data_IF_409059836828
#
_entry.id   IF_409059836828
#
_cell.length_a   1.000
_cell.length_b   1.000
_cell.length_c   1.000
_cell.angle_alpha   90.00
_cell.angle_beta   90.00
_cell.angle_gamma   90.00
#
_symmetry.space_group_name_H-M   'P 1'
#
loop_
_entity.id
_entity.type
_entity.pdbx_description
1 polymer ?
#
# COMPACT_ATOMS: atom_id res chain seq x y z
N UNK A 1 -42.90 -2.76 13.18
CA UNK A 1 -41.53 -3.25 12.71
C UNK A 1 -41.89 -3.06 11.37
N UNK A 2 -41.37 -2.17 10.67
CA UNK A 2 -41.74 -2.08 8.99
C UNK A 2 -40.68 -2.54 8.34
N UNK A 3 -41.28 -3.30 6.72
CA UNK A 3 -40.64 -4.35 6.19
C UNK A 3 -38.97 -3.49 5.66
N UNK A 4 -39.02 -1.79 6.09
CA UNK A 4 -37.67 -1.36 5.52
C UNK A 4 -36.57 -0.93 6.52
N UNK A 5 -36.79 -2.16 7.91
CA UNK A 5 -35.91 -2.43 9.01
C UNK A 5 -35.94 -3.75 7.84
N UNK A 6 -35.37 -3.90 6.85
CA UNK A 6 -34.36 -5.33 6.16
C UNK A 6 -33.03 -5.21 6.67
N UNK A 7 -32.66 -5.67 7.83
CA UNK A 7 -31.16 -6.19 7.71
C UNK A 7 -30.25 -5.70 7.02
N UNK A 8 -29.70 -4.69 6.64
CA UNK A 8 -28.84 -4.66 5.47
C UNK A 8 -27.37 -6.03 6.44
N UNK A 9 -27.08 -6.72 6.17
CA UNK A 9 -26.24 -7.84 6.26
C UNK A 9 -25.34 -7.16 6.27
N UNK A 10 -24.17 -7.55 7.17
CA UNK A 10 -23.07 -6.40 7.08
C UNK A 10 -22.33 -6.55 5.78
N UNK A 11 -22.55 -7.39 4.84
CA UNK A 11 -21.98 -7.67 3.92
C UNK A 11 -22.59 -6.26 2.50
N UNK A 12 -23.67 -5.72 3.53
CA UNK A 12 -24.79 -4.74 2.45
C UNK A 12 -23.73 -3.38 2.86
N UNK A 13 -24.10 -3.38 4.09
CA UNK A 13 -23.79 -2.10 4.49
C UNK A 13 -21.83 -1.95 4.19
N UNK A 14 -21.16 -3.05 4.11
CA UNK A 14 -20.12 -3.09 3.58
C UNK A 14 -19.48 -2.25 2.49
N UNK A 15 -20.73 -3.17 1.22
CA UNK A 15 -20.79 -2.84 -0.14
C UNK A 15 -21.19 -1.00 -0.04
N UNK A 16 -22.54 -0.92 0.45
CA UNK A 16 -22.73 0.52 0.74
C UNK A 16 -21.27 1.84 1.10
N UNK A 17 -20.62 1.42 2.01
CA UNK A 17 -19.47 1.60 2.43
C UNK A 17 -18.40 2.06 1.57
N UNK A 18 -18.36 0.82 0.75
CA UNK A 18 -17.10 1.04 -0.10
C UNK A 18 -17.57 1.76 -1.13
N UNK A 19 -18.89 1.88 -1.62
CA UNK A 19 -19.39 2.38 -2.89
C UNK A 19 -19.31 3.92 -2.67
N UNK A 20 -19.52 4.45 -1.27
CA UNK A 20 -19.90 5.47 -0.81
C UNK A 20 -18.06 6.27 -0.82
N UNK A 21 -17.12 5.77 -0.65
CA UNK A 21 -15.95 6.25 -0.67
C UNK A 21 -15.27 6.09 -2.08
N UNK A 22 -16.21 5.73 -2.93
CA UNK A 22 -15.19 5.57 -4.29
C UNK A 22 -14.75 7.30 -4.85
N UNK A 23 -13.78 7.62 -5.63
CA UNK A 23 -13.68 8.86 -5.87
C UNK A 23 -14.68 9.10 -7.45
N UNK A 24 -14.30 8.55 -8.22
CA UNK A 24 -15.27 8.21 -9.30
C UNK A 24 -16.57 9.26 -8.90
N UNK A 25 -17.39 10.35 -9.50
CA UNK A 25 -19.31 10.67 -9.70
C UNK A 25 -19.12 9.58 -10.26
N UNK A 26 -20.44 8.84 -9.37
CA UNK A 26 -21.52 7.91 -10.00
C UNK A 26 -23.09 7.82 -9.48
N UNK A 27 -24.17 7.53 -9.98
CA UNK A 27 -25.11 7.15 -9.65
C UNK A 27 -25.52 6.15 -8.58
N UNK A 28 -24.54 5.44 -8.80
CA UNK A 28 -24.35 4.11 -7.35
C UNK A 28 -23.48 4.99 -6.12
N UNK A 29 -22.47 5.72 -6.00
CA UNK A 29 -21.77 6.17 -5.14
C UNK A 29 -23.05 7.67 -4.63
N UNK A 30 -23.95 8.49 -5.42
CA UNK A 30 -24.50 9.04 -4.97
C UNK A 30 -25.93 8.01 -4.25
N UNK A 31 -26.17 7.12 -4.88
CA UNK A 31 -27.04 6.42 -3.80
C UNK A 31 -26.99 5.78 -2.67
N UNK A 32 -25.46 5.18 -3.00
CA UNK A 32 -25.41 4.51 -1.40
C UNK A 32 -24.81 5.46 -0.46
N UNK A 33 -24.66 6.99 -0.72
CA UNK A 33 -24.04 8.03 0.37
C UNK A 33 -25.29 8.39 1.07
N UNK A 34 -26.13 8.65 0.20
CA UNK A 34 -27.85 8.54 -0.28
C UNK A 34 -28.47 8.31 1.39
N UNK A 35 -28.28 6.29 0.91
CA UNK A 35 -29.03 5.40 1.62
C UNK A 35 -28.52 5.62 3.18
N UNK A 36 -26.69 5.97 2.58
CA UNK A 36 -26.46 5.26 4.63
C UNK A 36 -26.21 6.61 5.46
N UNK A 37 -26.41 8.12 4.39
CA UNK A 37 -26.97 9.38 5.57
C UNK A 37 -28.75 9.32 6.12
N UNK A 38 -29.49 8.45 5.28
CA UNK A 38 -30.49 8.04 5.95
C UNK A 38 -30.72 7.60 6.79
N UNK A 39 -29.53 6.56 7.31
CA UNK A 39 -29.69 5.18 8.17
C UNK A 39 -29.28 5.93 9.41
N UNK A 40 -29.79 6.90 10.46
CA UNK A 40 -29.53 6.66 11.79
C UNK A 40 -29.56 5.74 12.58
N UNK A 41 -28.39 5.22 13.78
CA UNK A 41 -27.80 4.35 14.12
C UNK A 41 -27.43 2.80 13.47
N UNK A 42 -26.83 3.40 12.38
CA UNK A 42 -26.54 2.10 12.00
C UNK A 42 -25.10 1.62 12.55
N UNK A 43 -24.38 2.20 13.20
CA UNK A 43 -23.49 2.16 14.36
C UNK A 43 -23.94 1.28 15.83
N UNK A 44 -25.02 2.12 16.21
CA UNK A 44 -25.74 1.15 17.55
C UNK A 44 -25.90 -0.35 16.70
N UNK A 45 -26.62 -0.71 15.41
CA UNK A 45 -26.78 -1.67 15.19
C UNK A 45 -25.93 -2.63 14.85
N UNK A 46 -24.67 -2.07 14.03
CA UNK A 46 -23.54 -2.88 14.07
C UNK A 46 -23.27 -3.42 15.03
N UNK A 47 -22.75 -2.72 16.09
CA UNK A 47 -22.35 -2.92 17.73
C UNK A 47 -23.17 -3.79 18.25
N UNK A 48 -24.47 -3.25 18.15
CA UNK A 48 -25.19 -4.54 19.19
C UNK A 48 -25.46 -6.13 18.34
N UNK A 49 -25.42 -6.29 16.75
CA UNK A 49 -25.22 -7.66 16.19
C UNK A 49 -23.58 -8.25 16.65
N UNK A 50 -22.37 -7.17 16.30
CA UNK A 50 -21.00 -7.79 17.02
C UNK A 50 -21.35 -8.46 18.51
N UNK A 51 -22.30 -7.88 19.37
CA UNK A 51 -22.31 -8.71 21.15
C UNK A 51 -23.26 -9.38 20.67
N UNK A 52 -24.10 -9.59 20.20
CA UNK A 52 -25.26 -10.68 19.68
C UNK A 52 -24.73 -11.88 19.35
N UNK A 53 -23.85 -12.07 17.93
CA UNK A 53 -23.00 -12.52 17.90
C UNK A 53 -21.24 -13.42 18.56
N UNK A 54 -20.91 -12.53 19.24
CA UNK A 54 -19.61 -12.51 19.45
C UNK A 54 -19.89 -12.02 20.99
N UNK A 55 -20.73 -12.95 21.97
CA UNK A 55 -20.41 -12.08 23.25
C UNK A 55 -18.91 -12.61 24.10
N UNK A 56 -18.07 -11.27 24.23
CA UNK A 56 -17.04 -11.62 25.15
C UNK A 56 -15.52 -12.05 24.16
N UNK A 57 -15.92 -11.82 22.85
CA UNK A 57 -14.06 -11.96 21.94
C UNK A 57 -14.23 -10.20 21.64
N UNK A 58 -12.41 -10.70 21.79
CA UNK A 58 -11.75 -9.31 21.60
C UNK A 58 -11.53 -8.91 20.00
N UNK A 59 -11.38 -9.99 19.38
CA UNK A 59 -11.85 -9.55 18.06
C UNK A 59 -12.98 -9.18 17.38
N UNK A 60 -12.94 -7.67 17.34
CA UNK A 60 -14.14 -7.26 16.36
C UNK A 60 -13.95 -7.36 14.68
N UNK A 61 -15.43 -7.93 13.82
CA UNK A 61 -15.65 -8.14 12.44
C UNK A 61 -14.82 -6.60 11.91
N UNK A 62 -14.04 -7.37 10.33
CA UNK A 62 -13.67 -5.94 10.05
C UNK A 62 -14.74 -5.06 9.65
N UNK A 63 -16.32 -6.02 8.94
CA UNK A 63 -17.40 -5.00 8.90
C UNK A 63 -17.85 -3.75 9.91
N UNK A 64 -17.59 -4.42 11.24
CA UNK A 64 -18.17 -3.39 12.52
C UNK A 64 -17.17 -2.13 12.24
N UNK A 65 -15.53 -3.04 12.11
CA UNK A 65 -14.38 -2.30 11.99
C UNK A 65 -14.72 -0.70 10.83
N UNK A 66 -15.39 -1.09 9.76
CA UNK A 66 -15.85 -0.28 8.59
C UNK A 66 -16.67 0.57 9.00
N UNK A 67 -17.48 -0.03 9.61
CA UNK A 67 -18.98 0.82 9.97
C UNK A 67 -18.27 1.53 11.32
N UNK A 68 -17.62 1.75 12.00
CA UNK A 68 -16.79 2.40 13.09
C UNK A 68 -15.91 3.36 12.38
N UNK A 69 -15.03 2.80 11.25
CA UNK A 69 -14.14 3.89 10.60
C UNK A 69 -14.96 5.03 9.57
N UNK A 70 -15.84 4.19 9.20
CA UNK A 70 -17.21 5.83 8.49
C UNK A 70 -17.63 6.24 9.78
N UNK A 71 -18.35 5.83 10.64
CA UNK A 71 -18.80 6.80 11.38
C UNK A 71 -17.63 7.75 12.30
N UNK A 72 -16.50 7.60 12.16
CA UNK A 72 -15.37 8.62 12.58
C UNK A 72 -15.27 9.27 11.60
N UNK A 73 -14.69 8.78 10.34
CA UNK A 73 -14.94 9.54 8.98
C UNK A 73 -15.91 10.76 9.14
N UNK A 74 -17.26 10.34 9.03
CA UNK A 74 -18.54 11.26 9.24
C UNK A 74 -17.92 12.83 9.99
N UNK A 75 -17.76 12.19 11.01
CA UNK A 75 -17.53 13.07 12.27
C UNK A 75 -16.69 14.26 12.57
N UNK A 76 -15.81 13.54 11.32
CA UNK A 76 -14.13 14.48 11.86
C UNK A 76 -14.12 15.29 9.95
N UNK A 77 -14.82 14.60 9.11
CA UNK A 77 -15.11 15.49 7.42
C UNK A 77 -16.48 16.41 7.94
N UNK A 78 -17.09 16.02 8.99
CA UNK A 78 -18.26 17.33 9.27
C UNK A 78 -17.70 18.41 9.52
N UNK A 79 -16.43 18.84 10.53
CA UNK A 79 -15.86 19.59 11.05
C UNK A 79 -15.00 21.00 10.40
N UNK A 80 -14.37 20.04 8.93
CA UNK A 80 -13.42 20.39 8.43
C UNK A 80 -12.16 19.68 8.90
N UNK A 81 -11.51 19.01 9.51
CA UNK A 81 -11.02 18.39 10.12
C UNK A 81 -9.76 17.84 9.27
N UNK A 82 -8.61 17.56 9.37
CA UNK A 82 -7.78 16.48 9.15
C UNK A 82 -8.18 14.81 9.47
N UNK A 83 -8.57 14.05 8.67
CA UNK A 83 -8.53 12.37 8.97
C UNK A 83 -7.12 12.43 9.94
N UNK A 84 -6.38 12.64 9.92
CA UNK A 84 -5.31 12.30 10.62
C UNK A 84 -4.63 13.45 11.67
N UNK A 85 -5.35 13.60 12.47
CA UNK A 85 -5.16 14.13 13.39
C UNK A 85 -5.30 13.58 14.83
N UNK A 86 -3.91 13.29 15.66
CA UNK A 86 -4.05 12.94 17.13
C UNK A 86 -5.46 13.43 17.84
N UNK A 87 -6.68 12.78 17.91
CA UNK A 87 -7.37 13.53 18.65
C UNK A 87 -7.65 12.35 19.47
N UNK A 88 -8.05 12.66 20.75
CA UNK A 88 -7.97 11.85 22.23
C UNK A 88 -8.95 11.25 21.89
N UNK A 89 -8.39 9.20 22.26
CA UNK A 89 -9.39 8.15 21.26
C UNK A 89 -10.90 8.30 22.51
N UNK A 90 -10.40 8.77 23.52
CA UNK A 90 -11.79 8.48 24.28
C UNK A 90 -12.80 9.73 24.34
N UNK A 91 -11.84 11.17 24.04
CA UNK A 91 -13.46 12.30 23.75
C UNK A 91 -14.02 12.29 22.51
N UNK A 92 -13.00 11.52 21.20
CA UNK A 92 -13.47 11.05 20.11
C UNK A 92 -14.70 9.78 20.30
N UNK A 93 -14.72 8.76 21.07
CA UNK A 93 -15.77 7.88 21.63
C UNK A 93 -16.74 8.45 21.87
N UNK A 94 -16.61 9.40 22.95
CA UNK A 94 -17.76 9.91 23.51
C UNK A 94 -18.76 10.79 22.54
N UNK A 95 -17.68 11.59 21.78
CA UNK A 95 -18.71 12.48 20.60
C UNK A 95 -19.13 11.74 19.20
N UNK A 96 -18.77 10.53 19.26
CA UNK A 96 -19.85 9.59 18.22
C UNK A 96 -20.75 9.31 18.91
N UNK A 97 -20.38 8.60 20.41
CA UNK A 97 -21.43 8.04 21.17
C UNK A 97 -22.62 9.02 21.06
N UNK A 98 -22.49 9.71 21.36
CA UNK A 98 -23.84 11.39 21.82
C UNK A 98 -24.52 11.41 19.95
N UNK A 99 -23.38 11.89 19.27
CA UNK A 99 -24.06 11.66 17.97
C UNK A 99 -25.06 10.68 17.51
N UNK A 100 -24.65 9.50 18.01
CA UNK A 100 -25.55 7.74 17.54
C UNK A 100 -26.09 7.18 18.27
N UNK A 101 -26.37 8.09 19.63
CA UNK A 101 -27.51 7.78 20.68
C UNK A 101 -27.40 6.93 21.45
N UNK A 102 -25.91 5.93 21.62
CA UNK A 102 -25.23 5.43 22.50
C UNK A 102 -25.40 5.42 23.47
N UNK A 103 -25.81 4.73 24.43
CA UNK A 103 -26.14 4.84 26.04
C UNK A 103 -24.18 4.97 26.76
N UNK A 104 -24.16 5.57 27.46
CA UNK A 104 -22.85 5.75 28.00
C UNK A 104 -23.12 5.45 29.63
N UNK A 105 -22.45 4.99 30.43
CA UNK A 105 -21.61 3.37 30.26
C UNK A 105 -22.34 2.27 29.42
N UNK A 106 -22.32 1.56 28.45
CA UNK A 106 -22.45 0.37 28.24
C UNK A 106 -21.71 -0.29 27.26
N UNK A 107 -22.03 -1.70 26.97
CA UNK A 107 -21.36 -2.63 26.48
C UNK A 107 -20.61 -2.42 25.11
N UNK A 108 -22.22 -1.55 24.60
CA UNK A 108 -22.10 -1.19 23.15
C UNK A 108 -20.81 0.17 22.91
N UNK A 109 -20.95 0.67 23.89
CA UNK A 109 -19.69 1.81 23.85
C UNK A 109 -18.49 1.61 24.07
N UNK A 110 -17.91 0.82 25.17
CA UNK A 110 -16.92 -0.27 25.45
C UNK A 110 -16.24 -0.90 24.28
N UNK A 111 -17.07 -1.60 23.04
CA UNK A 111 -16.76 -1.82 21.69
C UNK A 111 -16.89 -0.81 20.89
N UNK A 112 -17.50 0.32 20.89
CA UNK A 112 -16.85 1.23 20.36
C UNK A 112 -15.88 2.04 20.90
N UNK A 113 -15.49 1.92 21.69
CA UNK A 113 -14.19 2.71 22.01
C UNK A 113 -13.09 2.22 21.94
N UNK A 114 -12.92 0.36 21.67
CA UNK A 114 -12.00 -0.64 21.48
C UNK A 114 -11.99 -0.49 19.70
N UNK A 115 -12.62 -0.99 19.04
CA UNK A 115 -13.01 -0.59 17.81
C UNK A 115 -12.55 0.65 17.14
N UNK A 116 -12.87 1.82 17.88
CA UNK A 116 -12.11 2.88 17.25
C UNK A 116 -10.70 3.64 17.47
N UNK A 117 -10.40 2.83 18.71
CA UNK A 117 -8.90 2.73 18.97
C UNK A 117 -7.88 1.94 17.96
N UNK A 118 -8.75 0.83 17.34
CA UNK A 118 -7.60 0.00 15.95
C UNK A 118 -8.08 0.75 14.76
N UNK A 119 -9.18 1.40 14.99
CA UNK A 119 -9.59 2.11 13.29
C UNK A 119 -8.15 3.73 13.32
N UNK A 120 -8.44 3.82 14.67
CA UNK A 120 -6.91 5.07 14.64
C UNK A 120 -5.82 4.58 14.79
N UNK A 121 -5.29 3.09 15.15
CA UNK A 121 -4.07 2.71 14.95
C UNK A 121 -3.61 2.69 13.25
N UNK A 122 -4.94 2.58 12.47
CA UNK A 122 -4.41 2.18 11.32
C UNK A 122 -3.94 3.53 10.57
N UNK A 123 -4.28 4.49 10.74
CA UNK A 123 -4.40 5.41 10.33
C UNK A 123 -3.48 6.32 11.10
N UNK A 124 -2.75 5.47 12.22
CA UNK A 124 -1.06 6.17 12.28
C UNK A 124 -0.14 5.30 11.82
N UNK A 125 -0.25 3.94 11.38
CA UNK A 125 0.56 3.45 10.20
C UNK A 125 0.56 4.25 8.81
N UNK A 126 -0.69 4.93 8.11
CA UNK A 126 -0.50 5.54 7.24
C UNK A 126 0.01 6.87 7.27
N UNK A 127 0.02 7.48 8.32
CA UNK A 127 0.91 8.90 8.78
C UNK A 127 2.23 8.39 8.46
N UNK A 128 2.94 7.45 9.42
CA UNK A 128 4.08 7.62 9.49
C UNK A 128 4.69 6.57 8.42
N UNK A 129 4.21 6.05 7.66
CA UNK A 129 4.09 5.44 5.81
C UNK A 129 4.45 6.87 5.14
N UNK A 130 3.61 7.58 5.46
CA UNK A 130 3.41 8.87 4.51
C UNK A 130 4.90 9.85 4.91
N UNK A 131 5.05 9.72 6.35
CA UNK A 131 6.18 10.36 6.68
C UNK A 131 7.81 9.95 5.80
N UNK A 132 7.79 9.06 6.20
CA UNK A 132 8.46 7.15 6.19
C UNK A 132 8.96 8.03 4.05
N UNK A 133 7.79 8.80 3.05
CA UNK A 133 7.89 8.82 1.81
C UNK A 133 8.15 9.94 1.91
N UNK A 134 8.04 10.85 2.22
CA UNK A 134 8.29 12.25 1.94
C UNK A 134 9.57 12.28 2.75
N UNK A 135 10.40 11.72 3.49
CA UNK A 135 11.64 11.96 3.99
C UNK A 135 12.58 11.02 3.11
N UNK A 136 13.64 12.07 2.21
CA UNK A 136 14.91 12.32 1.22
C UNK A 136 15.35 10.86 1.50
N UNK A 137 15.80 9.85 0.55
CA UNK A 137 16.65 8.87 0.48
C UNK A 137 18.40 9.63 0.72
N UNK A 138 18.87 9.33 1.64
CA UNK A 138 20.21 10.06 1.92
C UNK A 138 20.82 9.91 0.87
N UNK A 139 21.54 11.20 0.14
CA UNK A 139 23.13 10.64 -0.70
C UNK A 139 24.50 11.17 0.47
N UNK A 140 24.60 11.25 1.81
CA UNK A 140 25.66 11.01 2.32
C UNK A 140 26.17 9.76 2.32
N UNK A 141 25.45 8.69 2.16
CA UNK A 141 25.94 7.41 2.22
C UNK A 141 25.29 6.58 4.34
N UNK A 142 24.85 7.54 4.40
CA UNK A 142 24.00 6.92 5.94
C UNK A 142 23.06 5.59 5.77
N UNK A 143 22.28 5.42 4.60
CA UNK A 143 21.63 4.35 4.23
C UNK A 143 22.58 3.38 3.50
N UNK A 144 24.44 3.16 3.42
CA UNK A 144 25.04 2.15 2.84
C UNK A 144 24.95 1.38 3.96
N UNK A 145 24.33 0.70 5.26
CA UNK A 145 24.56 -0.46 5.91
C UNK A 145 23.19 -1.10 5.26
N UNK A 146 22.30 -0.12 4.98
CA UNK A 146 20.59 -0.83 4.27
C UNK A 146 20.94 -1.40 3.01
N UNK A 147 21.50 -0.89 2.28
CA UNK A 147 21.93 -0.83 0.31
C UNK A 147 22.88 -2.52 0.56
N UNK A 148 23.98 -2.07 1.78
CA UNK A 148 24.64 -4.08 1.77
C UNK A 148 23.90 -4.80 2.24
N UNK A 149 23.37 -4.70 3.24
CA UNK A 149 22.71 -5.52 3.42
C UNK A 149 21.45 -6.04 2.11
N UNK A 150 20.76 -5.13 1.86
CA UNK A 150 19.79 -5.70 0.50
C UNK A 150 20.67 -6.44 -0.02
N UNK A 151 21.59 -5.78 -0.64
CA UNK A 151 22.51 -6.90 -1.51
C UNK A 151 22.66 -7.95 -1.04
N UNK A 152 23.61 -8.21 -0.50
CA UNK A 152 23.72 -9.46 0.70
C UNK A 152 22.66 -10.44 0.90
N UNK A 153 21.73 -9.90 0.52
CA UNK A 153 19.81 -10.86 0.68
C UNK A 153 20.12 -11.76 -0.91
N UNK A 154 19.89 -10.39 -1.62
CA UNK A 154 19.69 -10.60 -3.12
C UNK A 154 21.20 -10.98 -4.11
N UNK A 155 22.18 -10.86 -3.61
CA UNK A 155 23.37 -11.61 -4.12
C UNK A 155 24.34 -11.96 -3.47
N UNK A 156 23.84 -13.32 -2.43
CA UNK A 156 24.57 -14.34 -1.78
C UNK A 156 26.60 -14.24 -2.26
N UNK A 157 26.73 -14.53 -2.93
CA UNK A 157 27.43 -15.40 -3.87
C UNK A 157 28.57 -13.88 -4.28
N UNK A 158 28.01 -12.74 -4.28
CA UNK A 158 29.02 -11.75 -4.71
C UNK A 158 29.57 -10.86 -3.51
N UNK A 159 30.51 -10.76 -3.08
CA UNK A 159 31.01 -9.31 -2.04
C UNK A 159 31.21 -8.22 -3.01
N UNK A 160 30.72 -7.35 -1.58
CA UNK A 160 30.66 -6.15 -2.10
C UNK A 160 31.85 -5.36 -1.95
N UNK A 161 32.80 -4.53 -2.78
CA UNK A 161 33.62 -3.62 -1.93
C UNK A 161 32.61 -2.57 -1.78
N UNK A 162 32.16 -1.98 -2.28
CA UNK A 162 31.61 -0.58 -1.93
C UNK A 162 30.35 -0.60 -2.86
N UNK A 163 28.99 -0.05 -2.50
CA UNK A 163 28.10 0.05 -3.52
C UNK A 163 28.17 1.39 -4.26
N UNK A 164 29.17 1.32 -4.62
CA UNK A 164 28.88 1.95 -6.18
C UNK A 164 27.67 2.14 -6.78
N UNK A 165 27.30 3.48 -7.63
CA UNK A 165 26.53 3.24 -8.37
C UNK A 165 25.95 2.36 -9.66
N UNK A 166 27.36 1.53 -9.93
CA UNK A 166 27.21 0.39 -10.52
C UNK A 166 26.77 -0.94 -10.29
N UNK A 167 26.95 -1.21 -8.99
CA UNK A 167 26.06 -2.35 -8.57
C UNK A 167 24.87 -1.88 -8.25
N UNK A 168 24.87 -0.85 -7.88
CA UNK A 168 23.03 -0.48 -7.83
C UNK A 168 22.36 -0.46 -9.50
N UNK A 169 23.53 -0.16 -10.35
CA UNK A 169 22.91 -0.22 -11.69
C UNK A 169 22.59 -2.14 -12.24
N UNK A 170 22.91 -2.83 -11.40
CA UNK A 170 22.32 -4.54 -11.63
C UNK A 170 21.33 -4.91 -11.39
N UNK A 171 21.21 -4.60 -10.25
CA UNK A 171 19.41 -4.36 -9.32
C UNK A 171 18.50 -3.83 -10.54
N UNK A 172 18.92 -2.66 -10.50
CA UNK A 172 18.08 -1.64 -11.21
C UNK A 172 18.20 -2.41 -12.73
N UNK A 173 19.19 -2.72 -13.05
CA UNK A 173 18.98 -2.40 -15.08
C UNK A 173 19.94 -3.97 -15.64
N UNK A 174 18.72 -4.76 -16.28
CA UNK A 174 19.28 -5.53 -16.85
C UNK A 174 20.75 -5.53 -17.77
N UNK A 175 20.55 -4.58 -18.18
CA UNK A 175 21.47 -4.38 -19.36
C UNK A 175 23.20 -4.86 -19.63
N UNK A 176 23.53 -5.23 -17.67
CA UNK A 176 24.47 -4.81 -17.73
C UNK A 176 25.04 -5.72 -18.06
N UNK A 177 25.28 -7.18 -18.57
CA UNK A 177 25.96 -8.20 -19.31
C UNK A 177 25.93 -8.37 -20.96
N UNK A 178 25.76 -7.71 -21.74
CA UNK A 178 25.69 -7.16 -22.58
C UNK A 178 26.85 -6.41 -23.50
N UNK A 179 28.17 -6.49 -24.01
CA UNK A 179 29.03 -6.01 -24.66
C UNK A 179 28.30 -6.72 -26.17
N UNK A 180 27.44 -5.76 -26.97
CA UNK A 180 27.49 -5.05 -28.26
C UNK A 180 26.02 -4.58 -28.64
N UNK A 181 25.99 -3.45 -29.72
CA UNK A 181 25.45 -3.00 -30.35
C UNK A 181 23.92 -3.36 -31.00
N UNK A 182 22.95 -3.05 -30.42
CA UNK A 182 21.82 -2.76 -30.98
C UNK A 182 21.71 -0.87 -31.00
N UNK A 183 21.48 0.13 -31.47
CA UNK A 183 21.25 1.31 -31.24
C UNK A 183 19.83 1.62 -31.52
N UNK A 184 19.46 1.80 -30.65
CA UNK A 184 17.92 2.57 -30.07
C UNK A 184 17.67 3.93 -29.96
N UNK A 185 16.77 4.36 -30.27
CA UNK A 185 16.16 6.21 -29.99
C UNK A 185 15.36 6.70 -28.84
N UNK A 186 16.14 7.02 -28.55
CA UNK A 186 15.01 7.74 -27.27
C UNK A 186 14.21 8.61 -27.68
N UNK A 187 13.05 8.47 -26.67
CA UNK A 187 11.76 9.48 -26.83
C UNK A 187 12.13 9.75 -24.72
N UNK A 188 12.22 11.47 -24.89
CA UNK A 188 11.82 12.13 -23.89
C UNK A 188 10.67 12.70 -23.88
N UNK A 189 9.96 13.19 -22.96
CA UNK A 189 8.85 14.52 -22.77
C UNK A 189 7.92 14.83 -23.35
N UNK A 190 6.73 14.71 -22.46
CA UNK A 190 5.34 15.04 -22.39
C UNK A 190 5.57 16.64 -22.05
N UNK A 191 5.08 17.46 -22.27
CA UNK A 191 5.19 18.70 -21.49
C UNK A 191 4.18 20.09 -22.38
N UNK A 192 3.31 20.91 -22.56
CA UNK A 192 3.24 21.31 -23.90
C UNK A 192 3.72 22.53 -23.67
N UNK A 193 3.99 23.62 -24.47
CA UNK A 193 3.63 24.82 -25.17
C UNK A 193 4.57 25.41 -25.91
N UNK A 194 3.45 26.57 -26.94
CA UNK A 194 3.36 26.68 -28.30
C UNK A 194 3.90 27.74 -29.14
N UNK A 195 4.18 26.96 -30.54
CA UNK A 195 4.75 27.60 -31.67
C UNK A 195 5.24 29.00 -32.00
N UNK A 196 6.34 28.90 -32.02
CA UNK A 196 6.57 29.80 -32.92
C UNK A 196 8.27 29.91 -33.88
N UNK A 197 8.45 29.50 -35.21
CA UNK A 197 9.38 28.65 -35.94
C UNK A 197 10.74 29.55 -36.03
N UNK A 198 11.16 29.68 -35.81
CA UNK A 198 12.60 29.49 -36.96
C UNK A 198 13.82 28.72 -37.43
N UNK A 199 14.12 28.44 -38.33
CA UNK A 199 15.64 27.33 -39.02
C UNK A 199 16.79 27.26 -38.45
N UNK A 200 16.96 25.81 -38.10
CA UNK A 200 18.34 25.62 -38.54
C UNK A 200 18.73 24.03 -38.19
N UNK A 201 19.44 23.72 -39.29
CA UNK A 201 19.43 22.22 -40.09
C UNK A 201 20.84 22.00 -39.07
N UNK A 202 20.50 21.44 -37.95
CA UNK A 202 21.42 20.68 -37.41
C UNK A 202 20.94 18.56 -37.27
N UNK A 203 21.50 18.26 -37.92
CA UNK A 203 20.80 16.65 -37.63
C UNK A 203 22.16 16.08 -36.50
N UNK A 204 20.52 16.34 -35.31
CA UNK A 204 21.36 15.59 -33.76
C UNK A 204 21.33 14.07 -34.42
N UNK A 205 22.56 14.15 -34.39
CA UNK A 205 23.18 12.71 -34.07
C UNK A 205 22.90 12.39 -32.47
N UNK A 206 22.24 11.42 -32.29
CA UNK A 206 21.71 10.90 -30.74
C UNK A 206 23.44 10.32 -30.18
N UNK A 207 24.18 10.99 -29.71
CA UNK A 207 25.03 10.94 -29.10
C UNK A 207 24.95 10.08 -27.56
N UNK A 208 25.98 8.64 -27.63
CA UNK A 208 24.88 7.44 -27.06
C UNK A 208 24.97 7.70 -25.32
N UNK A 209 23.63 7.57 -25.09
CA UNK A 209 23.24 7.72 -23.80
C UNK A 209 24.41 7.22 -22.93
N UNK A 210 25.19 8.21 -22.59
CA UNK A 210 26.43 8.14 -21.32
C UNK A 210 25.91 7.06 -19.86
N UNK A 211 26.33 5.90 -20.09
CA UNK A 211 26.53 5.34 -18.68
C UNK A 211 26.60 6.62 -17.37
N UNK A 212 25.52 7.01 -17.05
CA UNK A 212 25.42 7.80 -15.88
C UNK A 212 25.26 6.50 -14.62
N UNK A 213 26.34 6.65 -13.76
CA UNK A 213 26.54 6.14 -12.85
C UNK A 213 24.69 6.40 -11.71
N UNK A 214 23.86 5.87 -11.65
CA UNK A 214 22.37 6.17 -11.42
C UNK A 214 22.52 5.85 -10.05
N UNK A 215 22.59 7.20 -8.49
CA UNK A 215 22.61 6.66 -7.56
C UNK A 215 21.33 6.50 -7.28
N UNK A 216 21.12 5.33 -5.94
CA UNK A 216 19.78 4.89 -4.98
C UNK A 216 18.74 6.18 -5.05
N UNK A 217 19.65 7.19 -4.64
CA UNK A 217 19.19 8.16 -4.08
C UNK A 217 18.20 9.37 -5.50
N UNK A 218 18.39 9.17 -6.33
CA UNK A 218 17.45 9.36 -8.24
C UNK A 218 16.52 8.63 -7.98
N UNK A 219 16.32 7.12 -7.81
CA UNK A 219 15.94 6.48 -7.65
C UNK A 219 14.49 6.02 -6.50
N UNK A 220 14.87 6.31 -5.40
CA UNK A 220 14.12 6.63 -4.56
C UNK A 220 13.29 7.64 -4.39
N UNK A 221 13.57 8.82 -5.43
CA UNK A 221 13.06 9.79 -4.77
C UNK A 221 11.55 10.21 -5.03
N UNK A 222 10.68 9.67 -5.53
CA UNK A 222 9.34 9.32 -5.25
C UNK A 222 8.60 8.66 -4.15
N UNK A 223 9.37 7.90 -3.35
CA UNK A 223 8.89 7.45 -1.77
C UNK A 223 10.17 7.33 -1.13
N UNK A 224 10.70 8.13 -1.38
CA UNK A 224 11.64 8.06 -0.07
C UNK A 224 12.44 7.18 0.26
N UNK A 225 12.69 7.08 1.95
CA UNK A 225 13.16 6.12 2.92
C UNK A 225 11.61 4.89 3.35
N UNK A 226 11.13 4.70 2.35
CA UNK A 226 9.36 4.22 2.65
C UNK A 226 10.18 2.84 1.70
N UNK A 227 10.31 3.25 0.09
CA UNK A 227 10.94 3.00 -0.88
C UNK A 227 11.96 1.40 -0.57
N UNK A 228 12.92 2.25 0.54
CA UNK A 228 14.27 1.71 0.85
C UNK A 228 13.85 0.09 1.50
N UNK A 229 12.97 0.62 2.50
CA UNK A 229 12.14 -0.10 3.43
C UNK A 229 11.61 -1.43 3.21
N UNK A 230 10.57 -1.23 2.08
CA UNK A 230 9.73 -1.96 1.70
C UNK A 230 10.58 -2.88 0.53
N UNK A 231 11.66 -2.60 0.24
CA UNK A 231 12.50 -3.13 -0.19
C UNK A 231 13.11 -3.88 -0.19
N UNK A 232 13.84 -3.72 1.23
CA UNK A 232 14.76 -4.44 2.56
C UNK A 232 13.76 -5.06 3.18
N UNK A 233 12.85 -4.95 3.50
CA UNK A 233 11.83 -6.55 3.72
C UNK A 233 11.32 -6.97 2.92
N UNK A 234 10.93 -6.58 1.90
CA UNK A 234 10.77 -7.67 0.67
C UNK A 234 11.77 -8.99 0.61
N UNK A 235 13.18 -8.38 0.47
CA UNK A 235 14.15 -9.23 0.83
C UNK A 235 14.66 -10.30 2.16
N UNK A 236 14.64 -9.29 2.94
CA UNK A 236 14.21 -9.72 4.31
C UNK A 236 13.12 -11.09 4.31
N UNK A 237 12.12 -10.87 4.23
CA UNK A 237 11.26 -11.88 4.47
C UNK A 237 11.00 -12.84 2.88
N UNK A 238 11.27 -12.99 1.71
CA UNK A 238 11.48 -13.87 1.10
C UNK A 238 13.04 -14.61 1.08
N UNK A 239 13.65 -13.60 1.27
CA UNK A 239 15.28 -14.49 1.14
C UNK A 239 15.68 -15.22 -0.38
N UNK A 240 15.46 -16.31 0.09
CA UNK A 240 15.78 -17.19 -1.40
C UNK A 240 15.19 -17.19 -2.61
N UNK A 241 13.94 -16.85 -2.13
CA UNK A 241 13.03 -16.23 -3.65
C UNK A 241 13.55 -14.83 -4.41
N UNK A 242 13.59 -13.92 -3.20
CA UNK A 242 13.72 -13.01 -3.68
C UNK A 242 15.17 -12.47 -4.62
N UNK A 243 16.09 -13.35 -4.09
CA UNK A 243 17.58 -13.65 -4.80
C UNK A 243 17.38 -14.59 -5.88
N UNK A 244 16.65 -15.42 -6.13
CA UNK A 244 16.22 -16.12 -7.31
C UNK A 244 15.51 -15.22 -8.23
N UNK A 245 14.52 -14.41 -8.13
CA UNK A 245 14.00 -13.76 -8.72
C UNK A 245 14.89 -12.63 -9.11
N UNK A 246 16.14 -11.70 -8.90
CA UNK A 246 17.22 -11.41 -9.07
C UNK A 246 17.85 -12.01 -10.79
N UNK A 247 18.18 -13.15 -9.84
CA UNK A 247 18.61 -14.05 -10.82
C UNK A 247 18.06 -14.47 -12.01
N UNK A 248 16.75 -14.57 -11.76
CA UNK A 248 15.94 -14.71 -13.65
C UNK A 248 16.13 -13.48 -13.79
N UNK A 249 15.60 -12.24 -12.84
CA UNK A 249 16.42 -10.87 -13.73
C UNK A 249 16.96 -10.77 -14.53
N UNK A 250 18.45 -10.85 -14.16
CA UNK A 250 19.47 -10.92 -14.82
C UNK A 250 19.41 -11.50 -15.92
N UNK A 251 18.60 -13.02 -15.85
CA UNK A 251 19.19 -13.77 -16.85
C UNK A 251 18.05 -13.66 -18.34
N UNK A 252 16.97 -12.84 -18.06
CA UNK A 252 15.80 -13.08 -18.44
C UNK A 252 16.02 -11.84 -19.61
N UNK A 253 16.98 -11.10 -19.70
CA UNK A 253 17.48 -9.86 -20.48
C UNK A 253 15.82 -8.85 -21.14
N UNK A 254 15.45 -8.34 -22.21
CA UNK A 254 14.57 -7.51 -22.20
C UNK A 254 13.84 -7.64 -22.40
N UNK A 255 13.10 -9.07 -21.87
CA UNK A 255 11.96 -9.92 -21.60
C UNK A 255 11.61 -9.51 -19.86
N UNK A 256 12.34 -8.74 -19.32
CA UNK A 256 12.18 -8.73 -18.13
C UNK A 256 12.89 -7.49 -17.58
N UNK A 257 11.78 -7.01 -16.11
CA UNK A 257 11.71 -5.52 -15.74
C UNK A 257 12.80 -5.67 -14.50
N UNK A 258 13.20 -4.01 -14.75
CA UNK A 258 13.89 -3.72 -13.30
C UNK A 258 13.40 -3.70 -12.07
N UNK A 259 14.07 -4.65 -11.53
CA UNK A 259 13.78 -5.35 -10.06
C UNK A 259 13.24 -4.16 -8.76
N UNK A 260 14.23 -3.14 -9.17
CA UNK A 260 14.55 -2.56 -7.90
C UNK A 260 13.38 -0.88 -8.30
N UNK A 261 12.69 -0.93 -9.52
CA UNK A 261 12.31 -0.10 -10.30
C UNK A 261 10.48 -0.42 -9.48
N UNK A 262 10.25 -1.32 -10.30
CA UNK A 262 9.12 -2.28 -9.78
C UNK A 262 8.70 -2.42 -8.49
N UNK A 263 10.03 -2.40 -7.32
CA UNK A 263 9.55 -2.36 -5.93
C UNK A 263 8.96 -1.27 -5.73
N UNK A 264 9.84 -0.21 -6.41
CA UNK A 264 9.32 1.08 -6.08
C UNK A 264 8.02 1.61 -6.17
N UNK A 265 7.47 0.97 -7.72
CA UNK A 265 6.14 1.21 -7.78
C UNK A 265 5.51 0.41 -7.25
N UNK A 266 5.61 -0.62 -6.93
CA UNK A 266 4.39 -1.42 -6.15
C UNK A 266 4.61 -0.89 -5.06
N UNK A 267 5.51 -0.08 -4.32
CA UNK A 267 5.69 0.58 -2.90
C UNK A 267 4.86 2.19 -3.07
N UNK A 268 5.17 2.69 -4.08
CA UNK A 268 4.13 3.71 -4.61
C UNK A 268 2.03 3.51 -4.61
N UNK A 269 2.07 2.78 -5.13
CA UNK A 269 0.96 1.91 -5.31
C UNK A 269 0.43 1.48 -4.06
N UNK A 270 1.07 0.78 -3.33
CA UNK A 270 0.54 0.39 -1.77
C UNK A 270 0.74 2.45 -0.66
N UNK A 271 1.20 3.21 -1.29
CA UNK A 271 0.97 3.83 -0.85
C UNK A 271 -0.76 5.14 -1.26
N UNK A 272 -0.47 4.86 -2.33
CA UNK A 272 -1.64 5.38 -3.00
C UNK A 272 -3.37 4.87 -2.45
N UNK A 273 -3.04 3.95 -2.21
CA UNK A 273 -4.22 2.98 -1.88
C UNK A 273 -4.56 3.33 -0.68
N UNK A 274 -3.13 2.98 0.19
CA UNK A 274 -3.36 3.38 2.00
C UNK A 274 -3.89 4.82 1.74
N UNK A 275 -3.27 6.29 1.33
CA UNK A 275 -4.11 7.41 1.61
C UNK A 275 -5.32 7.63 0.84
N UNK A 276 -5.78 6.76 -0.24
CA UNK A 276 -7.00 6.79 -0.83
C UNK A 276 -7.71 5.71 -0.18
N UNK A 277 -7.35 5.34 0.91
CA UNK A 277 -8.12 4.37 1.73
C UNK A 277 -8.58 2.88 1.45
N UNK A 278 -7.68 2.88 -0.22
CA UNK A 278 -7.92 1.12 -0.30
C UNK A 278 -7.74 -0.05 0.43
N UNK A 279 -6.62 0.61 1.09
CA UNK A 279 -5.92 -0.79 2.10
C UNK A 279 -6.93 -1.17 3.22
N UNK A 280 -7.80 -0.32 3.72
CA UNK A 280 -8.42 -0.19 4.93
C UNK A 280 -9.10 -1.35 5.40
N UNK A 281 -9.68 -2.30 4.68
CA UNK A 281 -10.15 -3.58 5.02
C UNK A 281 -8.34 -4.47 5.56
N UNK A 282 -7.54 -4.38 5.05
CA UNK A 282 -6.95 -5.25 5.23
C UNK A 282 -5.92 -4.39 6.39
N UNK A 283 -5.53 -3.33 6.57
CA UNK A 283 -5.22 -2.46 7.58
C UNK A 283 -5.46 -3.08 8.76
N UNK A 284 -7.10 -2.71 8.95
CA UNK A 284 -8.16 -3.38 10.00
C UNK A 284 -7.86 -4.68 10.41
N UNK A 285 -7.68 -5.44 9.68
CA UNK A 285 -7.93 -7.12 9.47
C UNK A 285 -6.11 -7.38 10.73
N UNK A 286 -5.38 -6.61 9.79
CA UNK A 286 -4.07 -6.81 10.45
C UNK A 286 -3.78 -6.48 11.87
N UNK A 287 -4.27 -5.04 12.13
CA UNK A 287 -4.21 -4.76 13.60
C UNK A 287 -5.31 -5.84 14.66
N UNK A 288 -6.63 -6.11 14.78
CA UNK A 288 -7.02 -7.44 15.27
C UNK A 288 -6.09 -8.56 15.54
N UNK A 289 -5.26 -8.89 14.53
CA UNK A 289 -4.72 -10.16 14.92
C UNK A 289 -3.29 -10.05 16.09
N UNK A 290 -3.30 -9.24 16.80
CA UNK A 290 -1.79 -8.68 17.27
C UNK A 290 -2.53 -8.70 18.68
N UNK A 291 -2.40 -9.65 19.64
CA UNK A 291 -2.64 -9.89 20.84
C UNK A 291 -1.81 -8.36 21.71
N UNK A 292 -2.60 -8.16 22.44
CA UNK A 292 -2.41 -7.09 23.54
C UNK A 292 -1.46 -7.31 24.48
N UNK A 293 -1.17 -8.32 24.62
CA UNK A 293 -0.01 -9.10 25.59
C UNK A 293 1.34 -8.78 25.37
N UNK A 294 1.96 -8.57 23.51
CA UNK A 294 3.30 -7.95 23.73
C UNK A 294 3.25 -6.98 23.92
N UNK A 295 2.16 -5.75 24.37
CA UNK A 295 2.59 -4.50 24.65
C UNK A 295 2.79 -4.06 25.67
N UNK A 296 1.94 -5.64 26.85
CA UNK A 296 2.00 -5.34 28.38
C UNK A 296 3.52 -5.13 29.22
N UNK A 297 4.52 -5.95 27.93
CA UNK A 297 6.04 -5.74 28.87
C UNK A 297 6.98 -4.68 28.94
N UNK A 298 6.40 -3.53 28.76
CA UNK A 298 6.78 -1.99 28.84
C UNK A 298 5.97 -1.20 29.54
N UNK A 299 5.58 -1.17 30.81
CA UNK A 299 4.47 -0.46 31.22
C UNK A 299 5.33 0.41 32.44
N UNK A 300 6.44 1.07 31.63
CA UNK A 300 6.76 2.02 32.19
C UNK A 300 7.43 3.51 30.88
N UNK A 301 6.39 4.93 31.20
CA UNK A 301 6.75 6.14 30.49
C UNK A 301 5.83 5.90 29.74
N UNK A 302 4.87 6.99 29.52
CA UNK A 302 3.72 7.47 28.53
C UNK A 302 4.41 8.39 28.00
N UNK A 303 5.66 7.89 27.03
CA UNK A 303 6.12 9.05 26.03
C UNK A 303 5.39 8.81 24.18
N UNK A 304 4.99 9.59 23.98
CA UNK A 304 4.06 9.96 22.90
C UNK A 304 4.72 9.25 21.51
N UNK A 305 6.09 8.93 21.13
CA UNK A 305 6.74 8.45 20.33
C UNK A 305 6.58 6.44 20.42
N UNK A 306 5.57 5.79 20.38
CA UNK A 306 5.59 4.41 20.30
C UNK A 306 5.97 3.89 18.74
N UNK A 307 7.00 3.48 18.95
CA UNK A 307 7.15 3.39 16.99
C UNK A 307 6.28 2.49 16.51
N UNK A 308 5.73 2.79 15.66
CA UNK A 308 4.41 2.74 14.88
C UNK A 308 4.58 1.58 13.59
N UNK A 309 4.33 -0.01 14.32
CA UNK A 309 4.90 -0.46 13.23
C UNK A 309 4.05 -0.78 11.89
N UNK A 310 4.82 -0.36 11.07
CA UNK A 310 4.20 -0.33 9.88
C UNK A 310 4.40 -1.76 9.09
N UNK A 311 4.58 -2.35 9.63
CA UNK A 311 4.79 -4.18 8.87
C UNK A 311 3.52 -4.22 8.36
N UNK A 312 2.53 -4.00 8.53
CA UNK A 312 1.12 -4.49 8.09
C UNK A 312 1.22 -3.59 6.74
N UNK A 313 1.48 -2.34 5.96
CA UNK A 313 2.04 -1.91 5.09
C UNK A 313 2.76 -2.72 4.04
N UNK A 314 4.20 -2.53 5.33
CA UNK A 314 5.55 -3.49 4.30
C UNK A 314 5.20 -4.90 3.65
N UNK A 315 4.34 -5.13 4.61
CA UNK A 315 3.77 -6.70 3.74
C UNK A 315 2.90 -6.83 2.74
N UNK A 316 2.40 -5.88 2.67
CA UNK A 316 0.84 -5.44 1.38
C UNK A 316 1.87 -5.13 0.27
N UNK A 317 3.12 -4.04 0.38
CA UNK A 317 3.48 -3.66 -0.46
C UNK A 317 4.63 -5.04 -1.12
N UNK A 318 4.56 -5.91 -0.49
CA UNK A 318 6.04 -7.34 -1.12
C UNK A 318 4.60 -7.91 -1.33
N UNK A 319 3.46 -8.23 -1.04
CA UNK A 319 2.52 -8.76 -1.83
C UNK A 319 2.28 -8.44 -3.28
N UNK A 320 2.39 -7.43 -3.38
CA UNK A 320 1.90 -5.99 -4.15
C UNK A 320 3.05 -6.39 -5.85
N UNK A 321 4.17 -6.78 -5.20
CA UNK A 321 5.76 -6.83 -5.66
C UNK A 321 5.64 -8.28 -6.27
N UNK A 322 5.42 -9.51 -6.06
CA UNK A 322 5.15 -10.66 -5.94
C UNK A 322 3.93 -10.85 -7.17
N UNK A 323 3.22 -10.33 -6.83
CA UNK A 323 1.44 -10.38 -7.78
C UNK A 323 2.09 -9.81 -8.92
N UNK A 324 2.58 -8.39 -8.81
CA UNK A 324 3.38 -8.13 -10.02
C UNK A 324 4.18 -8.81 -11.10
N UNK A 325 5.00 -9.50 -10.18
CA UNK A 325 5.96 -10.52 -10.65
C UNK A 325 5.39 -11.91 -11.26
N UNK A 326 4.56 -12.57 -11.06
CA UNK A 326 3.55 -13.64 -11.15
C UNK A 326 2.56 -13.05 -12.98
N UNK A 327 2.10 -11.43 -12.54
CA UNK A 327 1.64 -10.68 -13.66
C UNK A 327 2.22 -10.76 -15.19
N UNK A 328 4.17 -10.41 -14.81
CA UNK A 328 4.86 -10.09 -15.76
C UNK A 328 5.25 -11.30 -16.81
N UNK A 329 5.29 -12.26 -15.67
CA UNK A 329 5.77 -13.51 -16.24
C UNK A 329 4.74 -14.33 -17.20
N UNK A 330 3.71 -14.30 -17.17
CA UNK A 330 2.21 -14.69 -17.60
C UNK A 330 2.33 -13.52 -18.81
N UNK A 331 2.55 -12.47 -19.07
CA UNK A 331 2.54 -11.24 -20.12
C UNK A 331 3.24 -11.20 -21.14
N UNK A 332 4.59 -12.41 -21.15
CA UNK A 332 5.70 -11.91 -21.85
C UNK A 332 5.88 -10.84 -22.57
N UNK A 333 5.75 -9.49 -21.53
CA UNK A 333 6.39 -8.40 -21.79
C UNK A 333 7.83 -7.99 -21.96
N UNK A 334 7.92 -6.66 -22.61
CA UNK A 334 9.64 -6.39 -22.39
C UNK A 334 9.57 -4.84 -21.71
N UNK A 335 10.56 -4.77 -21.35
CA UNK A 335 11.24 -4.20 -20.64
C UNK A 335 10.49 -2.42 -20.55
N UNK A 336 10.37 -2.62 -22.21
CA UNK A 336 9.97 -1.20 -23.16
C UNK A 336 8.49 -1.30 -22.48
N UNK A 337 7.23 -1.99 -22.46
CA UNK A 337 6.36 -2.09 -22.13
C UNK A 337 5.94 -1.57 -20.11
N UNK A 338 7.02 -1.78 -19.85
CA UNK A 338 7.05 -1.17 -18.23
C UNK A 338 6.20 -0.76 -17.61
N UNK A 339 6.23 0.81 -18.20
CA UNK A 339 5.47 1.87 -17.07
C UNK A 339 3.76 1.65 -17.41
N UNK A 340 3.34 0.79 -19.24
CA UNK A 340 2.14 0.64 -19.37
C UNK A 340 1.16 -0.06 -18.81
N UNK A 341 2.40 -1.12 -19.02
CA UNK A 341 1.69 -2.68 -18.00
C UNK A 341 2.12 -2.31 -16.67
N UNK A 342 2.57 -2.04 -16.34
CA UNK A 342 2.62 -1.24 -14.62
C UNK A 342 1.21 -0.31 -14.35
N UNK A 343 0.95 0.33 -15.05
CA UNK A 343 -0.31 1.13 -15.29
C UNK A 343 -1.57 0.42 -15.36
N UNK A 344 -1.49 -0.95 -16.61
CA UNK A 344 -2.49 -1.39 -16.64
C UNK A 344 -2.83 -2.46 -15.17
N UNK A 345 -1.75 -2.97 -14.79
CA UNK A 345 -1.73 -3.66 -13.36
C UNK A 345 -2.57 -3.22 -12.43
N UNK A 346 -2.31 -1.97 -11.92
CA UNK A 346 -2.73 -1.49 -10.93
C UNK A 346 -4.07 -0.71 -10.62
N UNK A 347 -4.51 -0.63 -12.34
CA UNK A 347 -5.61 -0.62 -12.62
C UNK A 347 -6.67 -1.50 -12.67
N UNK A 348 -6.59 -2.86 -12.74
CA UNK A 348 -7.12 -3.55 -13.25
C UNK A 348 -7.00 -4.09 -11.04
N UNK A 349 -6.03 -4.03 -10.58
CA UNK A 349 -6.15 -4.48 -8.93
C UNK A 349 -7.09 -3.68 -7.95
N UNK A 350 -6.72 -2.42 -8.60
CA UNK A 350 -7.42 -1.62 -7.30
C UNK A 350 -8.61 -1.86 -6.87
N UNK A 351 -9.81 -2.12 -8.07
CA UNK A 351 -11.12 -2.58 -7.44
C UNK A 351 -11.55 -3.83 -6.86
N UNK A 352 -10.24 -4.95 -6.80
CA UNK A 352 -10.21 -5.88 -5.93
C UNK A 352 -9.88 -5.55 -4.91
N UNK A 353 -8.77 -4.92 -4.39
CA UNK A 353 -7.72 -4.31 -3.59
C UNK A 353 -9.43 -3.84 -2.12
N UNK A 354 -9.94 -2.71 -3.01
CA UNK A 354 -10.78 -1.98 -2.23
C UNK A 354 -11.81 -2.84 -1.70
N UNK A 355 -11.83 -4.57 -2.23
CA UNK A 355 -13.28 -5.38 -1.51
C UNK A 355 -12.35 -5.90 -1.17
N UNK A 356 -11.39 -5.93 -0.30
CA UNK A 356 -10.60 -6.65 0.34
C UNK A 356 -10.08 -7.89 -0.19
N UNK A 357 -10.05 -7.74 -1.20
CA UNK A 357 -9.25 -8.89 -2.18
C UNK A 357 -7.82 -8.80 -2.82
N UNK A 358 -6.86 -9.20 -2.39
CA UNK A 358 -5.04 -8.94 -2.97
C UNK A 358 -4.66 -10.59 -2.98
N UNK A 359 -5.19 -10.90 -4.52
CA UNK A 359 -5.20 -12.53 -5.33
C UNK A 359 -4.69 -11.79 -6.95
N UNK A 360 -4.44 -12.61 -7.62
CA UNK A 360 -3.89 -12.97 -9.12
C UNK A 360 -4.97 -13.48 -9.62
N UNK A 361 -5.61 -14.67 -9.26
CA UNK A 361 -6.34 -15.78 -9.74
C UNK A 361 -7.54 -15.55 -10.92
N UNK A 362 -8.48 -14.42 -9.93
CA UNK A 362 -9.44 -13.51 -10.48
C UNK A 362 -9.06 -13.10 -11.72
N UNK A 363 -7.93 -12.56 -11.78
CA UNK A 363 -7.40 -11.73 -13.21
C UNK A 363 -6.38 -12.79 -14.23
N UNK A 364 -6.53 -13.65 -13.62
CA UNK A 364 -5.60 -15.29 -14.46
C UNK A 364 -4.24 -14.75 -14.43
N UNK A 365 -3.58 -14.23 -13.43
CA UNK A 365 -2.64 -13.98 -13.24
C UNK A 365 -1.27 -14.58 -12.18
N UNK A 366 -2.48 -15.45 -11.57
CA UNK A 366 -1.72 -16.76 -11.17
C UNK A 366 -2.35 -18.35 -11.44
N UNK A 367 -1.50 -19.44 -11.79
CA UNK A 367 -2.02 -20.60 -11.95
C UNK A 367 -2.51 -21.32 -11.15
N UNK A 368 -3.63 -22.39 -11.08
CA UNK A 368 -4.06 -23.38 -9.82
C UNK A 368 -3.00 -23.73 -8.75
N UNK A 369 -2.36 -23.83 -9.53
CA UNK A 369 -0.83 -24.77 -8.68
C UNK A 369 0.46 -24.11 -7.95
N UNK A 370 0.49 -22.88 -8.75
CA UNK A 370 1.12 -21.63 -7.67
C UNK A 370 0.93 -21.16 -7.19
N UNK A 371 -0.31 -20.85 -6.75
CA UNK A 371 -0.93 -20.00 -5.24
C UNK A 371 -0.60 -21.19 -4.19
N UNK A 372 0.34 -21.82 -3.95
CA UNK A 372 0.50 -22.24 -2.58
C UNK A 372 1.86 -21.74 -2.88
N UNK A 373 2.59 -20.35 -2.69
CA UNK A 373 3.75 -20.38 -1.94
C UNK A 373 3.57 -21.39 -0.64
N UNK A 374 4.55 -22.11 -0.56
CA UNK A 374 4.66 -22.82 1.06
C UNK A 374 5.09 -22.44 1.99
N UNK A 375 4.27 -21.19 2.66
CA UNK A 375 4.44 -20.89 3.88
C UNK A 375 4.94 -21.61 4.76
N UNK A 376 6.21 -22.01 4.99
CA UNK A 376 6.41 -22.84 6.04
C UNK A 376 5.79 -22.03 7.57
#
# INVERSE_FOLDING_TARGET
MSTFELWLTPSITLSLILESETPAPSFIRWASSWLLYFRPALLRQALAYELEQRPGQDVVSAGTLRVVDYAFWRNTTGEGGSLYRPADADSLSQSIAVSEGIEVPSLEYDLLSTALERVLRTYAIVDVVQELAETQFPSDGSADGQLKELWSILKPEAELPSMSGKHWQEVRTVWSLFPSRTRLTCLARAGRLPVRRAASRNETVCSPFRRRNVSPATDFRGVGMLGMQAFLYFARTYRDRAAEIVDEAIGGGESWYPLALASIHMTAFALDLATSRDLQLFLLRAVQTRPETASAASSDALTKDADVDIEPFLRIASDLLLLFHSHWRQGGFTVMQFEQTSKAFQAALRPWIRRGILDGRALGWETWEEGAVKLE
#
